data_IF_184876000519
#
_entry.id   IF_184876000519
#
_cell.length_a   1.000
_cell.length_b   1.000
_cell.length_c   1.000
_cell.angle_alpha   90.00
_cell.angle_beta   90.00
_cell.angle_gamma   90.00
#
_symmetry.space_group_name_H-M   'P 1'
#
loop_
_entity.id
_entity.type
_entity.pdbx_description
1 polymer ?
#
# COMPACT_ATOMS: atom_id res chain seq x y z
N UNK A 1 -14.08 17.78 20.58
CA UNK A 1 -14.47 16.34 20.29
C UNK A 1 -13.53 15.47 20.13
N UNK A 2 -12.75 15.00 21.84
CA UNK A 2 -11.46 14.19 21.32
C UNK A 2 -11.78 13.83 22.91
N UNK A 3 -12.13 12.43 23.18
CA UNK A 3 -12.28 11.52 24.02
C UNK A 3 -13.14 10.31 23.66
N UNK A 4 -12.10 9.32 22.90
CA UNK A 4 -12.22 7.79 22.82
C UNK A 4 -11.26 6.85 22.21
N UNK A 5 -10.21 7.06 21.91
CA UNK A 5 -9.00 6.52 22.41
C UNK A 5 -7.97 6.08 23.16
N UNK A 6 -9.08 5.41 24.67
CA UNK A 6 -8.36 4.97 25.63
C UNK A 6 -9.27 3.48 25.62
N UNK A 7 -8.61 2.44 25.62
CA UNK A 7 -7.50 2.23 26.55
C UNK A 7 -6.76 0.77 25.20
N UNK A 8 -5.32 0.83 25.05
CA UNK A 8 -4.77 -0.71 24.55
C UNK A 8 -3.15 0.19 25.17
N UNK A 9 -3.19 0.05 26.93
CA UNK A 9 -2.29 0.75 27.61
C UNK A 9 -2.58 0.30 28.96
N UNK A 10 -2.98 -1.02 29.45
CA UNK A 10 -2.75 -1.84 30.58
C UNK A 10 -2.79 -3.27 29.96
N UNK A 11 -1.86 -3.92 30.88
CA UNK A 11 -1.68 -5.52 30.87
C UNK A 11 -1.47 -6.47 29.38
N UNK A 12 -0.35 -5.76 28.95
CA UNK A 12 0.27 -6.87 27.90
C UNK A 12 1.56 -7.14 28.70
N UNK A 13 0.92 -8.12 29.37
CA UNK A 13 2.05 -9.04 29.96
C UNK A 13 2.71 -9.92 28.87
N UNK A 14 4.27 -10.06 28.71
CA UNK A 14 4.94 -10.98 27.48
C UNK A 14 4.00 -12.40 27.13
N UNK A 15 4.18 -12.55 26.25
CA UNK A 15 3.45 -13.43 25.49
C UNK A 15 3.17 -14.92 26.76
N UNK A 16 1.71 -15.04 27.11
CA UNK A 16 1.38 -15.45 27.71
C UNK A 16 0.82 -16.77 26.95
N UNK A 17 1.68 -17.97 27.52
CA UNK A 17 2.07 -19.56 27.58
C UNK A 17 0.42 -20.12 26.49
N UNK A 18 -0.69 -19.82 26.17
CA UNK A 18 -1.88 -20.06 25.45
C UNK A 18 -2.35 -19.10 24.03
N UNK A 19 -1.45 -18.18 23.73
CA UNK A 19 -2.13 -17.54 22.75
C UNK A 19 -1.71 -18.01 21.41
N UNK A 20 -2.80 -18.24 20.65
CA UNK A 20 -2.79 -18.92 19.02
C UNK A 20 -1.64 -17.95 18.06
N UNK A 21 -1.22 -18.80 17.07
CA UNK A 21 -0.18 -18.33 16.40
C UNK A 21 -0.88 -18.73 14.87
N UNK A 22 -0.97 -18.24 14.08
CA UNK A 22 -1.45 -18.18 12.64
C UNK A 22 -0.17 -18.53 11.68
N UNK A 23 -0.10 -19.95 11.24
CA UNK A 23 0.73 -20.37 10.69
C UNK A 23 0.81 -20.04 9.14
N UNK A 24 1.57 -19.76 8.30
CA UNK A 24 2.03 -19.48 6.97
C UNK A 24 0.98 -20.18 6.44
N UNK A 25 0.84 -21.67 6.62
CA UNK A 25 0.43 -22.42 6.00
C UNK A 25 -1.64 -22.39 6.15
N UNK A 26 -2.00 -21.90 7.41
CA UNK A 26 -3.32 -21.76 7.67
C UNK A 26 -3.58 -20.28 6.98
N UNK A 27 -3.18 -19.38 6.63
CA UNK A 27 -3.18 -18.09 6.08
C UNK A 27 -3.02 -18.33 4.57
N UNK A 28 -2.19 -18.64 4.23
CA UNK A 28 -2.01 -19.24 2.91
C UNK A 28 -3.35 -19.89 2.19
N UNK A 29 -3.82 -21.35 3.40
CA UNK A 29 -4.80 -22.12 2.74
C UNK A 29 -6.52 -21.52 3.06
N UNK A 30 -6.49 -20.36 3.63
CA UNK A 30 -7.76 -20.18 3.89
C UNK A 30 -8.15 -18.91 3.41
N UNK A 31 -9.42 -19.21 2.69
CA UNK A 31 -10.25 -18.22 1.80
C UNK A 31 -11.39 -17.13 2.46
N UNK A 32 -11.98 -17.99 3.86
CA UNK A 32 -12.45 -17.37 4.46
C UNK A 32 -11.88 -15.74 5.42
N UNK A 33 -12.66 -14.95 5.55
CA UNK A 33 -11.84 -13.52 6.21
C UNK A 33 -12.38 -13.65 7.42
N UNK A 34 -11.25 -13.98 8.29
CA UNK A 34 -11.18 -13.76 9.82
C UNK A 34 -11.42 -12.27 10.21
N UNK A 35 -12.15 -12.20 11.71
CA UNK A 35 -12.14 -11.02 12.12
C UNK A 35 -12.79 -11.45 13.38
N UNK A 36 -12.69 -9.97 14.60
CA UNK A 36 -12.93 -10.66 16.04
C UNK A 36 -13.85 -9.67 16.27
N UNK A 37 -14.52 -8.93 17.36
CA UNK A 37 -14.81 -8.54 18.11
C UNK A 37 -13.50 -7.66 19.36
N UNK A 38 -13.45 -6.26 18.85
CA UNK A 38 -12.88 -5.80 20.19
C UNK A 38 -13.86 -5.61 21.71
N UNK A 39 -12.96 -4.99 22.93
CA UNK A 39 -13.54 -4.82 23.64
C UNK A 39 -14.98 -3.73 23.74
N UNK A 40 -14.89 -3.33 22.53
CA UNK A 40 -16.44 -2.52 22.20
C UNK A 40 -17.35 -3.25 21.88
N UNK A 41 -17.19 -4.83 21.32
CA UNK A 41 -18.22 -5.16 20.59
C UNK A 41 -18.40 -4.88 19.01
N UNK A 42 -17.21 -4.01 18.61
CA UNK A 42 -17.37 -3.82 17.12
C UNK A 42 -16.18 -4.70 16.79
N UNK A 43 -16.86 -5.27 15.34
CA UNK A 43 -16.02 -6.00 14.53
C UNK A 43 -15.24 -5.30 14.15
N UNK A 44 -13.86 -6.24 13.99
CA UNK A 44 -12.34 -5.81 13.72
C UNK A 44 -11.55 -6.86 12.61
N UNK A 45 -11.15 -6.78 11.59
CA UNK A 45 -10.32 -7.21 10.91
C UNK A 45 -9.33 -8.16 11.77
N UNK A 46 -9.03 -9.45 11.40
CA UNK A 46 -7.57 -10.08 12.27
C UNK A 46 -6.21 -9.41 10.81
N UNK A 47 -5.35 -8.64 11.67
CA UNK A 47 -4.37 -8.13 11.05
C UNK A 47 -3.16 -8.58 11.36
N UNK A 48 -2.55 -9.26 12.46
CA UNK A 48 -1.57 -9.76 12.93
C UNK A 48 -1.53 -11.54 13.53
N UNK A 49 -0.73 -11.96 13.05
CA UNK A 49 -0.40 -13.85 13.30
C UNK A 49 -0.86 -13.96 14.53
N UNK A 50 -0.66 -13.38 15.79
CA UNK A 50 -1.23 -13.70 16.95
C UNK A 50 -2.44 -13.48 17.42
N UNK A 51 -3.09 -14.43 17.59
CA UNK A 51 -4.69 -14.35 18.48
C UNK A 51 -4.51 -14.49 19.88
N UNK A 52 -4.77 -13.35 20.94
CA UNK A 52 -4.98 -13.53 22.53
C UNK A 52 -5.97 -14.97 22.57
N UNK A 53 -5.08 -15.56 23.69
CA UNK A 53 -6.08 -16.58 23.99
C UNK A 53 -7.49 -16.01 25.15
N UNK A 54 -8.73 -16.94 24.23
CA UNK A 54 -9.94 -16.54 24.67
C UNK A 54 -10.71 -15.58 23.78
N UNK A 55 -10.02 -15.29 22.71
CA UNK A 55 -10.60 -14.25 21.79
C UNK A 55 -10.84 -15.56 20.56
N UNK A 56 -12.72 -14.75 20.20
CA UNK A 56 -13.10 -16.07 19.19
C UNK A 56 -12.94 -14.96 17.63
N UNK A 57 -12.24 -15.86 16.62
CA UNK A 57 -12.49 -15.60 15.33
C UNK A 57 -13.73 -15.46 14.98
N UNK A 58 -14.56 -14.89 14.30
CA UNK A 58 -15.48 -15.11 13.01
C UNK A 58 -14.89 -15.36 11.87
N UNK A 59 -14.72 -16.30 11.10
CA UNK A 59 -14.50 -16.98 9.85
C UNK A 59 -15.55 -16.36 8.75
N UNK A 60 -15.96 -15.42 8.63
CA UNK A 60 -16.56 -15.04 7.23
C UNK A 60 -16.40 -15.75 5.77
N UNK A 61 -17.65 -15.81 5.17
CA UNK A 61 -17.80 -16.72 3.74
C UNK A 61 -18.56 -15.64 3.31
N UNK A 62 -19.44 -15.23 4.02
CA UNK A 62 -20.44 -14.11 3.50
C UNK A 62 -21.25 -13.76 4.37
N UNK A 63 -22.30 -12.88 4.26
CA UNK A 63 -23.00 -12.19 5.65
C UNK A 63 -23.76 -13.33 6.53
N UNK A 64 -23.95 -14.46 5.69
CA UNK A 64 -24.72 -15.39 6.44
C UNK A 64 -23.94 -16.84 6.79
N UNK A 65 -23.07 -17.03 5.71
CA UNK A 65 -21.77 -18.15 6.42
C UNK A 65 -20.75 -17.49 6.71
N UNK A 66 -20.76 -17.73 8.22
CA UNK A 66 -19.82 -17.38 9.19
C UNK A 66 -19.73 -18.35 10.32
N UNK A 67 -18.44 -19.14 10.63
CA UNK A 67 -17.89 -19.87 11.51
C UNK A 67 -17.19 -19.40 12.83
N UNK A 68 -17.61 -19.83 13.68
CA UNK A 68 -16.80 -19.21 14.84
C UNK A 68 -15.42 -20.12 15.32
N UNK A 69 -14.15 -19.72 15.73
CA UNK A 69 -13.03 -20.61 15.66
C UNK A 69 -12.03 -19.51 17.03
N UNK A 70 -12.23 -19.99 17.86
CA UNK A 70 -11.91 -19.85 19.15
C UNK A 70 -10.17 -20.02 19.54
N UNK A 71 -9.72 -18.76 19.74
CA UNK A 71 -8.24 -19.68 20.80
C UNK A 71 -8.37 -19.81 22.32
N UNK A 72 -8.02 -21.06 22.28
CA UNK A 72 -8.28 -21.65 23.72
C UNK A 72 -6.81 -21.33 24.45
N UNK A 73 -7.14 -21.22 25.79
CA UNK A 73 -5.60 -21.09 26.91
C UNK A 73 -4.68 -22.03 26.79
N UNK A 74 -4.82 -23.26 25.92
CA UNK A 74 -3.76 -24.03 25.61
C UNK A 74 -3.45 -23.65 23.76
N UNK A 75 -3.14 -22.64 23.72
CA UNK A 75 -2.24 -21.99 22.27
C UNK A 75 -3.37 -23.00 21.11
N UNK A 76 -4.25 -23.73 20.97
CA UNK A 76 -5.13 -23.81 20.00
C UNK A 76 -6.17 -23.46 19.40
N UNK A 77 -6.56 -23.64 18.00
CA UNK A 77 -7.89 -23.02 17.73
C UNK A 77 -9.01 -24.54 18.01
N UNK A 78 -10.27 -23.75 17.64
CA UNK A 78 -11.18 -24.76 18.29
C UNK A 78 -11.39 -25.36 17.35
N UNK A 79 -11.32 -25.11 16.15
CA UNK A 79 -12.11 -25.26 14.96
C UNK A 79 -9.89 -25.83 13.92
N UNK A 80 -9.99 -26.61 13.05
CA UNK A 80 -8.89 -27.36 12.10
C UNK A 80 -9.14 -25.95 11.17
N UNK A 81 -7.26 -25.38 11.03
CA UNK A 81 -7.24 -24.47 10.00
C UNK A 81 -6.66 -25.42 8.78
N UNK A 82 -6.09 -25.07 7.64
CA UNK A 82 -6.92 -23.93 7.00
C UNK A 82 -8.32 -24.53 6.86
N UNK A 83 -9.12 -22.98 6.89
CA UNK A 83 -11.22 -23.14 6.58
C UNK A 83 -10.96 -22.47 5.41
N UNK A 84 -11.87 -22.90 4.18
CA UNK A 84 -12.78 -22.67 2.99
C UNK A 84 -13.71 -22.94 2.58
N UNK A 85 -14.55 -21.60 2.13
CA UNK A 85 -15.71 -22.04 1.16
C UNK A 85 -15.92 -21.83 -0.02
N UNK A 86 -16.68 -21.89 -0.91
CA UNK A 86 -17.43 -21.70 -2.14
C UNK A 86 -17.20 -20.16 -2.69
N UNK A 87 -17.79 -18.96 -1.98
CA UNK A 87 -17.95 -18.22 -2.57
C UNK A 87 -17.75 -17.10 -1.61
N UNK A 88 -16.11 -16.68 -1.50
CA UNK A 88 -15.68 -15.83 -0.31
C UNK A 88 -16.20 -14.50 -0.73
N UNK A 89 -16.23 -13.92 0.77
CA UNK A 89 -15.99 -12.37 0.49
C UNK A 89 -15.42 -11.72 -0.41
N UNK A 90 -15.76 -10.55 -1.33
CA UNK A 90 -14.28 -9.93 -2.25
C UNK A 90 -14.27 -8.17 -1.47
N UNK A 91 -13.38 -7.76 -1.62
CA UNK A 91 -13.26 -6.26 -1.22
C UNK A 91 -14.16 -5.26 -2.22
N UNK A 92 -14.46 -4.52 -1.25
CA UNK A 92 -15.67 -3.57 -1.98
C UNK A 92 -14.91 -1.87 -2.03
N UNK A 93 -15.19 -1.22 -2.58
CA UNK A 93 -14.75 0.29 -2.87
C UNK A 93 -16.14 1.71 -2.24
N UNK A 94 -15.47 2.33 -1.14
CA UNK A 94 -16.31 2.69 -0.57
C UNK A 94 -16.08 4.48 -0.86
N UNK A 95 -16.55 5.40 -1.04
CA UNK A 95 -16.51 6.88 -1.06
C UNK A 95 -16.52 6.97 0.46
N UNK A 96 -15.91 8.06 1.09
CA UNK A 96 -15.31 8.38 2.22
C UNK A 96 -15.38 10.13 2.54
N UNK A 97 -15.15 10.52 3.58
CA UNK A 97 -14.77 11.41 4.08
C UNK A 97 -13.50 11.40 4.64
N UNK A 98 -12.27 12.48 4.11
CA UNK A 98 -11.08 12.50 4.16
C UNK A 98 -10.82 13.65 4.21
N UNK A 99 -10.44 14.75 5.56
CA UNK A 99 -10.24 16.17 5.56
C UNK A 99 -8.73 16.30 4.61
N UNK A 100 -7.36 15.30 4.92
CA UNK A 100 -6.30 15.17 4.45
C UNK A 100 -6.13 15.01 2.77
N UNK A 101 -7.66 14.38 2.18
CA UNK A 101 -7.76 14.55 0.74
C UNK A 101 -8.64 16.17 0.17
N UNK A 102 -7.83 16.57 -0.62
CA UNK A 102 -8.43 17.67 -1.71
C UNK A 102 -9.18 17.70 -2.68
N UNK A 103 -9.34 16.06 -2.82
CA UNK A 103 -10.30 15.62 -3.91
C UNK A 103 -11.30 14.34 -3.60
N UNK A 104 -11.54 13.03 -4.14
CA UNK A 104 -12.58 12.57 -3.46
C UNK A 104 -11.41 11.34 -3.02
N UNK A 105 -12.06 10.72 -1.91
CA UNK A 105 -11.75 9.97 -0.67
C UNK A 105 -11.93 8.58 -1.27
N UNK A 106 -11.79 7.65 -1.10
CA UNK A 106 -11.77 6.61 -0.77
C UNK A 106 -11.22 5.55 -0.25
N UNK A 107 -11.94 4.28 0.56
CA UNK A 107 -11.55 3.34 1.16
C UNK A 107 -12.22 1.79 0.54
N UNK A 108 -11.00 0.82 0.45
CA UNK A 108 -11.16 -0.11 0.06
C UNK A 108 -11.24 -1.08 1.48
N UNK A 109 -12.40 -2.59 1.74
CA UNK A 109 -12.49 -3.10 2.83
C UNK A 109 -13.72 -4.05 2.44
N UNK A 110 -14.12 -4.59 3.47
CA UNK A 110 -15.02 -5.81 3.59
C UNK A 110 -16.32 -4.52 4.17
N UNK A 111 -17.36 -5.34 3.59
CA UNK A 111 -19.01 -5.37 4.20
C UNK A 111 -19.13 -6.53 5.11
N UNK A 112 -19.54 -6.50 5.83
CA UNK A 112 -19.78 -7.57 7.42
C UNK A 112 -20.75 -6.75 7.95
N UNK A 113 -21.85 -7.50 8.40
CA UNK A 113 -22.94 -7.30 9.29
C UNK A 113 -23.33 -5.91 9.13
N UNK A 114 -23.26 -5.81 7.83
CA UNK A 114 -23.92 -3.65 7.60
C UNK A 114 -22.95 -2.90 8.29
N UNK A 115 -21.26 -3.07 8.15
CA UNK A 115 -20.30 -2.53 9.06
C UNK A 115 -19.52 -2.65 7.62
N UNK A 116 -18.48 -1.48 7.86
CA UNK A 116 -17.80 -1.09 6.39
C UNK A 116 -16.15 -1.53 7.34
N UNK A 117 -15.24 -2.54 7.21
CA UNK A 117 -14.18 -2.96 7.55
C UNK A 117 -13.28 -2.53 6.68
N UNK A 118 -12.35 -1.33 6.24
CA UNK A 118 -11.52 -0.49 5.97
C UNK A 118 -10.28 -1.46 5.68
N UNK A 119 -9.29 -1.50 5.38
CA UNK A 119 -8.23 -2.45 4.74
C UNK A 119 -6.80 -0.99 4.64
N UNK A 120 -7.40 0.24 3.47
CA UNK A 120 -6.69 1.24 3.16
C UNK A 120 -7.57 2.10 2.99
N UNK A 121 -7.20 3.44 2.55
CA UNK A 121 -7.84 4.52 1.90
C UNK A 121 -6.81 5.22 0.97
N UNK A 122 -7.06 5.59 0.36
CA UNK A 122 -7.02 6.81 -0.94
C UNK A 122 -7.33 7.68 -1.74
N UNK A 123 -6.60 9.01 -2.01
CA UNK A 123 -7.27 9.99 -2.01
C UNK A 123 -6.97 10.43 -4.06
N UNK A 124 -7.95 10.84 -4.70
CA UNK A 124 -8.13 10.31 -6.24
C UNK A 124 -8.33 11.66 -6.99
N UNK A 125 -7.67 12.11 -8.18
CA UNK A 125 -8.13 12.98 -8.39
C UNK A 125 -8.76 12.52 -10.05
N UNK A 126 -10.25 12.60 -10.53
CA UNK A 126 -10.74 11.79 -11.41
C UNK A 126 -10.84 12.28 -12.68
N UNK A 127 -10.11 13.89 -12.43
CA UNK A 127 -10.02 14.45 -13.89
C UNK A 127 -8.48 14.35 -14.40
N UNK A 128 -7.29 13.91 -14.03
CA UNK A 128 -6.08 13.49 -14.43
C UNK A 128 -5.89 11.83 -14.25
N UNK A 129 -7.25 10.86 -13.75
CA UNK A 129 -7.06 9.80 -13.07
C UNK A 129 -5.58 9.38 -12.14
N UNK A 130 -5.25 10.46 -10.95
CA UNK A 130 -4.06 10.31 -10.64
C UNK A 130 -4.84 9.91 -9.14
N UNK A 131 -3.51 9.10 -8.52
CA UNK A 131 -3.72 8.75 -6.94
C UNK A 131 -2.27 9.82 -6.52
N UNK A 132 -3.13 10.49 -5.46
CA UNK A 132 -2.18 11.36 -4.57
C UNK A 132 -1.98 10.49 -3.31
N UNK A 133 -2.32 9.78 -2.80
CA UNK A 133 -2.03 9.13 -1.69
C UNK A 133 -2.87 8.03 -1.66
N UNK A 134 -1.81 6.38 -1.17
CA UNK A 134 -2.72 6.00 -0.40
C UNK A 134 -2.40 5.48 0.95
N UNK A 135 -3.21 5.05 2.42
CA UNK A 135 -2.96 5.05 3.77
C UNK A 135 -3.69 3.88 4.00
N UNK A 136 -2.48 2.95 4.69
CA UNK A 136 -2.91 1.80 5.08
C UNK A 136 -2.05 1.50 6.56
N UNK A 137 -2.50 1.19 7.50
CA UNK A 137 -1.74 0.68 8.71
C UNK A 137 -1.10 -1.04 8.22
N UNK A 138 0.42 -0.79 8.86
CA UNK A 138 1.21 -1.71 9.01
C UNK A 138 1.35 -2.68 10.03
N UNK A 139 1.31 -4.20 10.28
CA UNK A 139 0.92 -4.79 11.22
C UNK A 139 2.77 -5.89 11.18
N UNK A 140 3.01 -6.50 12.25
CA UNK A 140 4.17 -6.67 12.42
C UNK A 140 3.28 -8.26 11.96
N UNK A 141 4.83 -8.89 11.35
CA UNK A 141 4.27 -10.55 10.66
C UNK A 141 6.30 -11.36 11.02
N UNK A 142 6.20 -12.42 11.77
CA UNK A 142 7.48 -12.92 10.88
C UNK A 142 7.61 -13.55 10.30
N UNK A 143 6.37 -13.86 9.13
CA UNK A 143 6.61 -14.41 8.04
C UNK A 143 5.67 -13.69 6.85
N UNK A 144 6.07 -14.05 5.76
CA UNK A 144 5.18 -13.29 4.35
C UNK A 144 4.57 -14.46 3.90
N UNK A 145 3.30 -14.16 3.34
CA UNK A 145 2.69 -15.49 2.53
C UNK A 145 3.04 -15.37 1.05
N UNK A 146 2.42 -16.20 0.84
CA UNK A 146 2.61 -15.83 -1.13
C UNK A 146 1.97 -15.08 -1.79
N UNK A 147 2.26 -13.89 -2.35
CA UNK A 147 1.87 -12.89 -3.37
C UNK A 147 0.48 -13.75 -3.92
N UNK A 148 -0.46 -13.31 -4.58
CA UNK A 148 -1.70 -13.90 -4.96
C UNK A 148 -1.10 -13.66 -6.24
N UNK A 149 -2.01 -14.15 -7.69
CA UNK A 149 -1.96 -13.51 -8.84
C UNK A 149 -3.01 -13.01 -9.14
N UNK A 150 -3.22 -12.05 -9.64
CA UNK A 150 -4.44 -11.36 -9.55
C UNK A 150 -4.44 -10.29 -10.53
N UNK A 151 -5.37 -9.73 -11.38
CA UNK A 151 -5.65 -8.56 -12.14
C UNK A 151 -5.75 -7.49 -11.54
N UNK A 152 -5.37 -6.70 -11.93
CA UNK A 152 -6.05 -4.91 -11.30
C UNK A 152 -7.44 -4.22 -11.94
N UNK A 153 -7.72 -4.19 -10.75
CA UNK A 153 -9.30 -4.00 -11.00
C UNK A 153 -9.47 -2.52 -10.86
N UNK A 154 -9.96 -1.89 -12.03
CA UNK A 154 -10.85 -0.18 -12.41
C UNK A 154 -11.32 -0.12 -11.45
N UNK A 155 -12.70 -0.79 -10.72
CA UNK A 155 -13.30 -0.07 -9.61
C UNK A 155 -14.52 1.41 -10.08
N UNK A 156 -14.73 1.08 -11.58
CA UNK A 156 -15.38 1.83 -12.19
C UNK A 156 -14.51 3.49 -12.15
N UNK A 157 -13.43 3.75 -11.62
CA UNK A 157 -12.90 5.01 -11.79
C UNK A 157 -12.03 5.36 -12.94
N UNK A 158 -11.63 4.35 -12.99
CA UNK A 158 -10.58 3.86 -14.35
C UNK A 158 -11.53 3.45 -15.69
N UNK A 159 -11.36 3.97 -16.74
CA UNK A 159 -11.96 3.45 -18.19
C UNK A 159 -10.84 2.48 -19.01
N UNK A 160 -11.18 1.30 -19.47
CA UNK A 160 -10.67 0.45 -20.37
C UNK A 160 -9.68 1.32 -20.73
N UNK A 161 -9.65 2.35 -21.54
CA UNK A 161 -8.31 3.08 -22.28
C UNK A 161 -7.21 3.30 -21.43
N UNK A 162 -7.44 3.97 -19.93
CA UNK A 162 -6.35 4.34 -19.03
C UNK A 162 -6.01 3.20 -18.73
N UNK A 163 -7.15 1.87 -18.42
CA UNK A 163 -5.40 0.62 -17.40
C UNK A 163 -4.71 0.28 -18.56
N UNK A 164 -5.01 0.26 -19.94
CA UNK A 164 -4.28 -0.15 -20.77
C UNK A 164 -2.98 0.89 -21.06
N UNK A 165 -3.26 1.78 -21.02
CA UNK A 165 -2.29 2.94 -20.94
C UNK A 165 -0.46 2.61 -20.03
N UNK A 166 -1.07 1.51 -19.23
CA UNK A 166 0.00 1.18 -18.09
C UNK A 166 0.52 -0.60 -18.78
N UNK A 167 0.47 -0.58 -20.55
CA UNK A 167 1.02 -1.80 -20.85
C UNK A 167 2.11 -0.96 -21.68
N UNK A 168 3.16 -2.17 -22.24
CA UNK A 168 5.01 -1.55 -22.19
C UNK A 168 4.08 -0.71 -23.99
N UNK A 169 3.61 -1.28 -24.87
CA UNK A 169 3.79 -0.69 -26.28
C UNK A 169 2.39 0.62 -25.80
N UNK A 170 1.82 1.11 -25.25
CA UNK A 170 0.63 2.12 -25.12
C UNK A 170 1.89 3.17 -24.45
N UNK A 171 2.85 2.85 -23.45
CA UNK A 171 3.26 3.86 -22.89
C UNK A 171 4.66 4.16 -23.51
N UNK A 172 5.51 3.12 -24.24
CA UNK A 172 5.98 3.42 -25.58
C UNK A 172 5.74 4.60 -26.65
N UNK A 173 4.49 4.06 -27.37
CA UNK A 173 3.74 5.40 -27.78
C UNK A 173 3.42 6.58 -27.79
N UNK A 174 3.14 6.66 -26.29
CA UNK A 174 2.57 7.87 -25.40
C UNK A 174 3.90 8.69 -25.26
N UNK A 175 5.26 7.98 -24.67
CA UNK A 175 6.06 8.60 -24.76
C UNK A 175 6.91 9.44 -26.34
N UNK A 176 6.51 8.29 -27.38
CA UNK A 176 6.76 8.99 -28.63
C UNK A 176 6.04 10.24 -29.38
N UNK A 177 5.01 10.30 -28.64
CA UNK A 177 3.89 11.39 -29.04
C UNK A 177 4.43 12.42 -28.53
N UNK A 178 5.05 12.37 -27.18
CA UNK A 178 5.15 13.21 -26.31
C UNK A 178 6.84 14.30 -26.31
N UNK A 179 7.40 12.77 -26.74
CA UNK A 179 9.18 13.61 -26.76
C UNK A 179 9.99 13.20 -27.91
N UNK A 180 8.99 12.71 -28.80
CA UNK A 180 9.62 12.28 -30.63
C UNK A 180 9.80 11.03 -30.76
N UNK A 181 9.84 10.44 -32.19
CA UNK A 181 9.79 9.36 -32.25
C UNK A 181 11.24 8.40 -31.95
N UNK A 182 12.10 9.19 -31.82
CA UNK A 182 13.87 8.93 -31.34
C UNK A 182 13.80 8.52 -29.69
N UNK A 183 12.87 9.27 -28.82
CA UNK A 183 13.12 9.42 -27.34
C UNK A 183 13.77 7.88 -27.25
N UNK A 184 14.41 8.35 -25.62
CA UNK A 184 15.43 7.24 -25.35
C UNK A 184 15.03 6.82 -23.67
N UNK A 185 14.24 7.61 -23.25
CA UNK A 185 13.21 7.56 -21.90
C UNK A 185 12.79 5.74 -21.98
N UNK A 186 11.56 5.35 -23.01
CA UNK A 186 11.57 4.04 -23.34
C UNK A 186 11.88 3.25 -24.60
N UNK A 187 12.75 2.51 -24.43
CA UNK A 187 13.78 2.23 -25.64
C UNK A 187 12.97 1.35 -27.14
N UNK A 188 12.20 0.82 -26.32
CA UNK A 188 11.31 -0.74 -27.16
C UNK A 188 9.78 -0.40 -26.41
N UNK A 189 8.77 -0.81 -27.08
CA UNK A 189 7.59 -1.66 -26.86
C UNK A 189 7.50 -2.54 -26.04
N UNK A 190 9.00 -4.06 -25.94
CA UNK A 190 9.23 -4.70 -25.33
C UNK A 190 9.18 -4.77 -23.98
N UNK A 191 10.05 -4.09 -23.72
CA UNK A 191 10.76 -3.51 -22.20
C UNK A 191 9.77 -2.87 -21.11
N UNK A 192 9.32 -3.42 -19.98
CA UNK A 192 9.14 -2.73 -19.31
C UNK A 192 9.87 -1.89 -18.13
N UNK A 193 9.64 -0.40 -18.68
CA UNK A 193 10.47 -0.09 -18.15
C UNK A 193 9.62 0.75 -16.71
N UNK A 194 8.27 0.86 -17.07
CA UNK A 194 7.68 1.64 -15.83
C UNK A 194 6.29 1.12 -15.25
N UNK A 195 6.51 0.73 -14.19
CA UNK A 195 5.88 -0.29 -13.61
C UNK A 195 4.36 0.13 -13.26
N UNK A 196 3.48 -0.48 -12.83
CA UNK A 196 2.40 0.02 -11.51
C UNK A 196 2.87 -0.36 -9.91
N UNK A 197 3.73 1.19 -9.99
CA UNK A 197 4.16 1.06 -8.30
C UNK A 197 3.34 1.16 -7.61
N UNK A 198 2.82 0.37 -6.58
CA UNK A 198 2.27 0.09 -5.54
C UNK A 198 2.53 1.06 -4.74
N UNK A 199 1.46 2.02 -3.86
CA UNK A 199 1.42 2.83 -3.04
C UNK A 199 1.41 2.42 -1.61
N UNK A 200 0.20 1.26 -1.65
CA UNK A 200 0.17 0.52 -0.45
C UNK A 200 0.33 -1.02 -0.80
N UNK A 201 1.40 -1.22 -0.41
CA UNK A 201 2.17 -3.03 -0.79
C UNK A 201 1.29 -3.84 -0.34
N UNK A 202 1.09 -5.20 -1.35
CA UNK A 202 0.51 -6.24 -1.09
C UNK A 202 1.24 -6.94 0.22
N UNK A 203 2.60 -6.93 -0.10
CA UNK A 203 3.58 -7.65 1.05
C UNK A 203 3.01 -6.82 2.54
N UNK A 204 2.53 -5.95 2.27
CA UNK A 204 2.31 -5.30 3.65
C UNK A 204 1.01 -5.96 4.47
N UNK A 205 -0.02 -6.96 3.64
CA UNK A 205 -1.24 -7.54 4.56
C UNK A 205 -0.71 -8.76 4.78
N UNK A 206 -1.45 -9.33 5.70
CA UNK A 206 -1.02 -10.76 6.56
C UNK A 206 -2.35 -11.77 5.25
N UNK A 207 -3.44 -11.78 5.46
CA UNK A 207 -4.35 -12.88 4.18
C UNK A 207 -4.05 -12.74 2.84
N UNK A 208 -4.02 -13.22 2.20
CA UNK A 208 -4.38 -13.38 0.64
C UNK A 208 -5.35 -12.42 -0.17
N UNK A 209 -6.53 -12.74 0.49
CA UNK A 209 -7.54 -11.78 0.24
C UNK A 209 -7.23 -10.68 0.23
N UNK A 210 -6.76 -9.96 1.41
CA UNK A 210 -6.33 -8.52 1.83
C UNK A 210 -5.43 -7.73 1.10
N UNK A 211 -4.21 -9.04 0.58
CA UNK A 211 -3.17 -8.71 -0.58
C UNK A 211 -3.92 -8.37 -1.81
N UNK A 212 -4.68 -8.77 -2.21
CA UNK A 212 -5.49 -9.05 -4.02
C UNK A 212 -6.44 -7.88 -3.30
N UNK A 213 -6.53 -7.27 -2.52
CA UNK A 213 -6.94 -6.08 -2.41
C UNK A 213 -6.42 -4.69 -2.64
N UNK A 214 -4.98 -4.93 -2.81
CA UNK A 214 -4.03 -3.66 -2.80
C UNK A 214 -3.91 -3.80 -4.99
N UNK A 215 -4.08 -4.72 -5.58
CA UNK A 215 -4.07 -4.88 -7.07
C UNK A 215 -5.19 -3.91 -7.49
N UNK A 216 -5.04 -2.42 -7.19
CA UNK A 216 -6.26 -1.56 -7.70
C UNK A 216 -5.70 -0.53 -8.54
N UNK A 217 -6.22 -0.39 -9.66
CA UNK A 217 -5.58 1.27 -10.27
C UNK A 217 -5.39 2.75 -8.90
N UNK A 218 -6.56 2.55 -8.23
CA UNK A 218 -6.67 3.73 -7.49
C UNK A 218 -5.23 3.64 -6.43
N UNK A 219 -4.84 2.64 -6.29
CA UNK A 219 -3.46 2.32 -5.35
C UNK A 219 -2.34 2.19 -6.24
N UNK A 220 -1.99 2.61 -7.36
CA UNK A 220 -1.06 2.41 -8.11
C UNK A 220 -0.42 4.11 -9.18
N UNK A 221 1.06 4.21 -8.62
CA UNK A 221 1.04 5.60 -10.04
C UNK A 221 2.25 4.98 -10.79
N UNK A 222 2.51 5.37 -11.77
CA UNK A 222 3.53 5.23 -12.78
C UNK A 222 4.60 5.31 -12.03
N UNK A 223 6.09 3.97 -11.80
CA UNK A 223 7.05 4.34 -11.05
C UNK A 223 8.23 3.60 -12.36
N UNK A 224 9.50 4.01 -12.03
CA UNK A 224 10.62 3.24 -13.03
C UNK A 224 10.89 2.22 -12.31
N UNK A 225 10.59 1.50 -13.47
CA UNK A 225 10.99 -0.02 -12.47
C UNK A 225 12.35 -0.07 -11.58
N UNK A 226 13.34 0.25 -12.51
CA UNK A 226 14.52 0.22 -11.62
C UNK A 226 14.75 0.90 -10.18
N UNK A 227 14.26 2.16 -9.87
CA UNK A 227 13.73 2.50 -9.04
C UNK A 227 12.66 1.54 -7.90
N UNK A 228 11.44 1.28 -7.91
CA UNK A 228 10.81 0.19 -7.78
C UNK A 228 11.67 -1.04 -6.88
N UNK A 229 12.27 -1.59 -8.15
CA UNK A 229 13.08 -2.67 -7.88
C UNK A 229 14.22 -2.64 -6.96
N UNK A 230 14.90 -1.23 -6.96
CA UNK A 230 15.93 -0.63 -6.12
C UNK A 230 15.41 -0.02 -5.01
N UNK A 231 16.04 1.07 -4.53
CA UNK A 231 16.15 1.42 -3.16
C UNK A 231 14.81 1.43 -2.87
N UNK A 232 13.15 1.51 -3.61
CA UNK A 232 12.23 1.80 -3.06
C UNK A 232 11.61 0.61 -2.15
N UNK A 233 12.20 -1.03 -3.02
CA UNK A 233 12.02 -2.44 -1.87
C UNK A 233 12.93 -2.63 -1.46
N UNK A 234 13.81 -1.77 -0.98
CA UNK A 234 14.55 -1.34 0.32
C UNK A 234 14.06 -1.29 1.65
N UNK A 235 13.02 0.07 1.23
CA UNK A 235 13.00 1.17 2.10
C UNK A 235 11.35 0.05 2.63
N UNK A 236 11.11 -0.38 1.94
CA UNK A 236 9.66 -0.87 2.20
C UNK A 236 9.65 -2.04 3.40
N UNK A 237 11.28 -2.50 2.65
CA UNK A 237 11.36 -4.32 3.44
C UNK A 237 12.06 -3.28 4.88
N UNK A 238 12.78 -2.37 4.98
CA UNK A 238 13.42 -2.07 6.18
C UNK A 238 12.21 -1.32 7.13
N UNK A 239 11.20 -0.68 6.86
CA UNK A 239 10.23 -0.09 7.27
C UNK A 239 9.13 -1.95 7.35
N UNK A 240 9.18 -2.41 7.08
CA UNK A 240 8.22 -3.74 7.91
C UNK A 240 9.18 -4.64 8.58
N UNK A 241 10.05 -4.71 8.60
CA UNK A 241 11.36 -5.07 9.82
C UNK A 241 11.64 -4.00 11.06
N UNK A 242 10.76 -2.67 10.99
CA UNK A 242 10.71 -1.74 12.38
C UNK A 242 9.73 -1.83 13.03
N UNK A 243 8.47 -2.49 12.49
CA UNK A 243 7.23 -2.75 13.20
C UNK A 243 7.52 -3.47 14.27
N UNK A 244 6.77 -3.30 15.26
CA UNK A 244 6.67 -4.01 16.73
C UNK A 244 5.65 -4.55 16.61
N UNK A 245 5.46 -5.88 17.26
CA UNK A 245 4.17 -6.78 17.96
C UNK A 245 3.16 -5.77 19.17
N UNK A 246 3.92 -4.87 19.10
CA UNK A 246 3.11 -3.96 19.90
C UNK A 246 1.85 -2.66 19.51
N UNK A 247 2.49 -2.10 18.22
CA UNK A 247 1.75 -1.39 17.81
C UNK A 247 2.19 -0.96 15.76
N UNK A 248 1.07 -1.32 15.59
CA UNK A 248 1.43 -0.85 14.03
C UNK A 248 1.71 0.66 13.60
N UNK A 249 2.29 0.56 12.40
CA UNK A 249 2.38 1.35 11.76
C UNK A 249 1.77 2.36 10.79
N UNK A 250 0.94 3.54 10.70
CA UNK A 250 0.21 4.27 9.87
C UNK A 250 1.19 4.57 8.61
N UNK A 251 1.13 4.20 7.51
CA UNK A 251 1.90 4.71 6.07
C UNK A 251 0.96 5.04 5.20
N UNK A 252 1.49 6.33 4.15
CA UNK A 252 0.90 7.23 4.00
C UNK A 252 1.83 7.32 2.57
N UNK A 253 1.43 6.81 1.37
CA UNK A 253 2.43 6.64 0.81
C UNK A 253 1.92 7.65 -1.14
N UNK A 254 2.68 8.35 -1.44
CA UNK A 254 1.74 9.08 -2.45
C UNK A 254 2.79 9.69 -3.63
N UNK A 255 2.53 10.41 -4.39
CA UNK A 255 3.01 10.75 -5.47
C UNK A 255 3.19 12.97 -6.00
N UNK A 256 4.49 12.77 -5.74
CA UNK A 256 4.57 14.93 -5.65
C UNK A 256 4.77 15.41 -7.32
N UNK A 257 4.07 16.25 -7.63
CA UNK A 257 4.00 16.83 -8.70
C UNK A 257 4.42 15.79 -9.90
N UNK A 258 4.63 16.35 -11.35
CA UNK A 258 4.69 15.83 -12.62
C UNK A 258 5.86 15.61 -12.92
N UNK A 259 6.50 14.36 -13.19
CA UNK A 259 7.93 14.71 -14.29
C UNK A 259 7.94 15.33 -15.09
N UNK A 260 8.95 15.86 -15.34
CA UNK A 260 9.15 16.84 -16.50
C UNK A 260 10.77 16.33 -17.58
N UNK A 261 10.45 15.82 -18.58
CA UNK A 261 12.06 15.39 -19.63
C UNK A 261 12.25 16.60 -20.26
N UNK A 262 13.03 16.09 -20.99
CA UNK A 262 13.45 16.91 -22.42
C UNK A 262 12.44 16.35 -23.84
N UNK A 263 11.98 16.80 -24.45
CA UNK A 263 11.71 16.31 -25.72
C UNK A 263 13.01 16.13 -26.82
N UNK A 264 12.98 15.69 -28.10
CA UNK A 264 13.80 16.02 -28.83
C UNK A 264 14.38 17.22 -29.80
N UNK A 265 13.85 18.40 -29.12
CA UNK A 265 14.33 19.74 -29.56
C UNK A 265 14.62 20.39 -28.16
N UNK A 266 14.71 19.57 -27.08
CA UNK A 266 15.22 20.16 -25.90
C UNK A 266 14.26 21.16 -24.74
N UNK A 267 12.71 20.98 -25.25
CA UNK A 267 12.19 21.48 -24.35
C UNK A 267 11.41 20.74 -23.55
N UNK A 268 11.44 20.95 -21.76
CA UNK A 268 10.50 20.36 -21.16
C UNK A 268 9.10 20.26 -21.06
N UNK A 269 8.78 18.83 -21.19
CA UNK A 269 7.63 18.10 -21.57
C UNK A 269 7.33 17.25 -20.37
N UNK A 270 6.00 17.40 -19.32
CA UNK A 270 5.34 16.81 -18.61
C UNK A 270 5.32 15.15 -19.30
N UNK A 271 5.65 14.20 -18.39
CA UNK A 271 5.35 12.94 -18.51
C UNK A 271 3.55 12.43 -18.18
N UNK A 272 3.09 11.56 -18.62
CA UNK A 272 1.65 10.84 -18.50
C UNK A 272 1.86 9.84 -19.77
N UNK A 273 0.87 8.83 -19.11
CA UNK A 273 0.63 7.31 -19.71
C UNK A 273 -0.17 7.34 -21.14
N UNK A 274 -1.33 8.46 -21.01
CA UNK A 274 -2.08 8.93 -21.91
C UNK A 274 -2.58 10.23 -21.87
N UNK A 275 -2.69 10.79 -23.67
CA UNK A 275 -3.05 12.25 -22.98
C UNK A 275 -2.58 13.36 -21.81
N UNK A 276 -3.68 13.82 -21.56
CA UNK A 276 -3.22 15.00 -20.12
C UNK A 276 -3.56 13.95 -18.70
N UNK A 277 -3.76 12.48 -18.65
CA UNK A 277 -3.78 11.60 -17.68
C UNK A 277 -2.79 10.54 -17.36
N UNK A 278 -3.29 9.81 -16.02
CA UNK A 278 -2.02 9.23 -15.64
C UNK A 278 -0.71 10.00 -15.45
N UNK A 279 -0.18 11.02 -14.88
CA UNK A 279 1.06 11.89 -14.93
C UNK A 279 1.67 10.77 -14.09
N UNK A 280 2.79 10.60 -14.62
CA UNK A 280 3.76 9.50 -13.87
C UNK A 280 4.52 10.96 -12.91
N UNK A 281 4.56 10.47 -11.53
CA UNK A 281 4.38 11.67 -9.83
C UNK A 281 6.62 11.99 -10.57
N UNK A 282 6.50 13.02 -10.08
CA UNK A 282 8.53 13.65 -10.35
C UNK A 282 8.85 12.75 -8.98
N UNK A 283 8.20 13.32 -7.91
CA UNK A 283 8.60 12.38 -6.54
C UNK A 283 7.69 11.13 -6.38
N UNK A 284 8.33 9.99 -5.37
CA UNK A 284 7.31 9.55 -4.60
C UNK A 284 7.84 9.22 -3.33
N UNK A 285 6.89 9.67 -2.40
CA UNK A 285 6.97 9.88 -0.82
C UNK A 285 6.22 8.63 0.19
N UNK A 286 6.93 8.35 0.89
CA UNK A 286 6.02 7.59 2.03
C UNK A 286 6.77 8.26 3.69
N UNK A 287 5.70 8.45 4.03
CA UNK A 287 5.22 8.89 5.26
C UNK A 287 4.97 7.71 6.29
N UNK A 288 5.86 7.66 7.44
CA UNK A 288 4.96 6.57 8.60
C UNK A 288 5.28 7.46 9.84
N UNK A 289 4.06 6.73 10.58
CA UNK A 289 3.78 7.45 11.81
C UNK A 289 3.40 6.41 12.79
N UNK A 290 3.95 6.34 13.98
CA UNK A 290 2.72 5.23 15.09
C UNK A 290 1.49 5.60 14.88
N UNK A 291 0.76 4.56 15.55
CA UNK A 291 -0.84 4.92 15.60
C UNK A 291 -1.47 6.37 16.47
N UNK A 292 -0.43 6.57 17.21
CA UNK A 292 -1.01 8.17 18.20
C UNK A 292 -0.39 9.60 16.70
N UNK A 293 0.02 9.05 15.79
CA UNK A 293 0.35 10.29 14.85
C UNK A 293 1.57 10.98 14.68
N UNK A 294 2.34 10.45 15.75
CA UNK A 294 4.26 11.03 16.12
C UNK A 294 4.65 10.13 14.66
N UNK A 295 5.25 11.07 13.73
CA UNK A 295 6.19 10.93 12.53
C UNK A 295 6.96 10.12 13.00
N UNK A 296 7.37 8.94 12.49
CA UNK A 296 8.83 8.07 12.75
C UNK A 296 9.99 8.29 11.44
N UNK A 297 9.71 8.03 10.40
CA UNK A 297 10.33 8.29 9.11
C UNK A 297 9.38 8.99 7.94
N UNK A 298 10.21 9.50 6.96
CA UNK A 298 9.74 10.01 5.93
C UNK A 298 11.45 10.06 4.89
N UNK A 299 10.49 9.22 3.72
CA UNK A 299 11.51 8.69 2.80
C UNK A 299 10.66 9.63 0.99
N UNK A 300 11.73 10.41 0.89
CA UNK A 300 11.26 10.81 -0.82
C UNK A 300 12.51 10.13 -1.75
N UNK A 301 11.50 9.58 -2.79
CA UNK A 301 12.43 8.99 -3.93
C UNK A 301 12.42 10.48 -5.00
N UNK A 302 13.54 10.17 -5.94
CA UNK A 302 13.03 10.70 -7.07
C UNK A 302 12.65 9.96 -8.53
N UNK A 303 11.73 10.04 -9.07
CA UNK A 303 11.20 9.07 -9.81
C UNK A 303 11.57 9.20 -11.30
N UNK A 304 13.35 9.43 -11.66
CA UNK A 304 13.36 9.39 -12.80
C UNK A 304 15.08 8.60 -12.77
N UNK A 305 15.34 7.83 -13.60
CA UNK A 305 16.61 7.03 -13.49
C UNK A 305 17.61 7.91 -14.55
N UNK A 306 17.21 9.16 -15.42
CA UNK A 306 17.67 9.94 -16.19
C UNK A 306 18.97 11.06 -16.08
N UNK A 307 19.05 11.37 -14.70
CA UNK A 307 19.51 12.54 -14.41
C UNK A 307 21.31 12.03 -14.17
N UNK A 308 21.93 13.11 -14.56
CA UNK A 308 23.33 12.66 -13.93
C UNK A 308 24.04 12.99 -12.65
N UNK A 309 22.93 13.86 -12.23
CA UNK A 309 23.31 14.27 -11.17
C UNK A 309 22.52 14.31 -10.09
N UNK A 310 22.69 14.73 -8.60
CA UNK A 310 21.94 14.24 -7.41
C UNK A 310 20.21 15.19 -7.72
N UNK A 311 19.21 15.65 -7.98
CA UNK A 311 18.17 16.76 -7.96
C UNK A 311 18.19 17.12 -6.54
N UNK A 312 17.52 18.40 -6.90
CA UNK A 312 17.28 19.33 -5.08
C UNK A 312 15.91 19.00 -4.77
N UNK A 313 16.51 18.73 -3.53
CA UNK A 313 15.06 17.56 -2.82
C UNK A 313 14.44 19.21 -2.71
N UNK A 314 12.52 18.63 -3.16
CA UNK A 314 11.72 19.59 -2.46
C UNK A 314 11.75 20.37 -1.32
N UNK A 315 11.73 21.68 -1.04
CA UNK A 315 11.91 22.50 0.32
C UNK A 315 11.09 21.75 1.22
N UNK A 316 9.68 21.28 1.43
CA UNK A 316 9.39 20.61 2.27
C UNK A 316 9.62 19.47 3.07
N UNK A 317 11.01 18.58 2.41
CA UNK A 317 11.87 17.82 2.87
C UNK A 317 13.35 18.62 3.79
N UNK A 318 12.82 18.75 4.67
CA UNK A 318 14.19 18.92 5.79
C UNK A 318 14.67 18.01 6.04
N UNK A 319 16.10 17.85 5.57
CA UNK A 319 16.97 16.38 5.21
C UNK A 319 17.24 15.95 6.38
N UNK A 320 17.61 14.60 6.77
CA UNK A 320 17.76 14.24 8.22
C UNK A 320 18.94 13.15 7.21
N UNK A 321 19.84 12.10 8.26
CA UNK A 321 20.16 11.39 7.70
C UNK A 321 19.35 9.99 7.69
N UNK A 322 19.45 9.35 6.21
CA UNK A 322 18.51 7.98 6.21
C UNK A 322 19.03 6.89 7.03
N UNK A 323 18.43 6.35 7.85
CA UNK A 323 18.02 5.27 9.25
C UNK A 323 18.73 3.86 8.20
N UNK A 324 19.01 3.86 7.22
CA UNK A 324 19.48 2.39 6.50
C UNK A 324 20.61 3.11 5.64
N UNK A 325 21.28 1.81 4.94
CA UNK A 325 22.48 2.06 3.72
C UNK A 325 21.92 2.51 2.76
N UNK A 326 21.50 3.16 1.34
CA UNK A 326 20.91 3.29 0.24
C UNK A 326 21.55 3.71 -0.67
N UNK A 327 21.59 3.35 -2.02
CA UNK A 327 22.74 3.61 -2.97
C UNK A 327 22.55 4.90 -3.66
N UNK A 328 23.55 5.39 -3.75
CA UNK A 328 23.32 7.22 -4.09
C UNK A 328 23.40 7.07 -5.72
N UNK A 329 22.24 6.55 -6.97
CA UNK A 329 22.73 6.20 -8.04
C UNK A 329 21.18 6.72 -8.66
N UNK A 330 21.04 7.08 -9.90
CA UNK A 330 20.22 7.58 -10.51
C UNK A 330 19.03 6.25 -10.68
N UNK A 331 19.69 4.92 -11.01
CA UNK A 331 19.38 3.54 -11.31
C UNK A 331 18.54 2.88 -10.07
N UNK A 332 18.93 2.89 -9.03
CA UNK A 332 18.43 2.31 -7.96
C UNK A 332 17.32 3.70 -7.58
N UNK A 333 17.43 5.19 -7.67
CA UNK A 333 16.53 6.18 -7.46
C UNK A 333 17.14 6.50 -6.10
N UNK A 334 17.39 7.93 -6.54
CA UNK A 334 18.00 9.10 -5.02
C UNK A 334 16.85 9.19 -4.49
N UNK A 335 17.25 8.85 -3.07
CA UNK A 335 16.21 8.74 -2.02
C UNK A 335 16.70 9.81 -0.90
N UNK A 336 15.33 10.73 -0.56
CA UNK A 336 16.07 11.72 0.92
C UNK A 336 15.37 11.37 1.86
N UNK A 337 16.09 11.14 2.89
CA UNK A 337 15.14 11.20 4.23
C UNK A 337 14.95 12.43 4.67
N UNK A 338 13.52 12.89 4.93
CA UNK A 338 13.36 14.05 5.91
C UNK A 338 12.74 13.84 7.34
N UNK A 339 12.78 15.43 7.98
CA UNK A 339 12.45 15.18 9.20
C UNK A 339 10.66 15.30 9.13
N UNK A 340 10.30 13.93 9.77
CA UNK A 340 9.12 13.31 9.99
C UNK A 340 8.00 14.44 10.72
N UNK A 341 8.60 15.04 11.67
CA UNK A 341 7.78 15.80 12.81
C UNK A 341 7.87 17.42 11.73
N UNK A 342 8.13 17.34 10.79
CA UNK A 342 8.01 18.58 10.32
C UNK A 342 7.61 18.61 8.40
N UNK A 343 7.15 17.51 8.19
CA UNK A 343 7.14 16.97 6.94
C UNK A 343 5.56 16.82 6.99
N UNK A 344 4.87 17.36 5.83
CA UNK A 344 3.20 17.53 5.62
C UNK A 344 2.47 16.18 6.13
#
# INVERSE_FOLDING_TARGET
>A
MLETKRLIAKNYAVGVNGDCHLARHMVEGTNRIPSYRDASGALQLQRMETVPAGVTLYMFCSGSDMVENQCQHNGQFTLAWPMTCSNPLSTELQRIQDKDCAYDAYAVGYRIEGQFLELYRACFDAKEARVLYAQSDLYYKTYFAKRPFVDFAMDQLYTPAEAVAYRKDNMFRSFQNIYGAGQSYLPNMQQLVINRGHLVASADFLFPDQMCSTFRYLNVVPQFRSINDGNWRRIEEWIRSQVSNKQAFRIKTGGIDTLTLKDQQGVERCAYLIGAKLPVPQWIYKVVRDSYGKGLYVFLSYNSNFEQQRPVVLSICKTVACPLSLADNPLDGFIFCCNAATFP
#
